data_IF_612485967327
#
_entry.id   IF_612485967327
#
_cell.length_a   1.000
_cell.length_b   1.000
_cell.length_c   1.000
_cell.angle_alpha   90.00
_cell.angle_beta   90.00
_cell.angle_gamma   90.00
#
_symmetry.space_group_name_H-M   'P 1'
#
loop_
_entity.id
_entity.type
_entity.pdbx_description
1 polymer ?
#
# COMPACT_ATOMS: atom_id res chain seq x y z
N UNK A 1 -4.47 3.23 13.87
CA UNK A 1 -3.14 4.22 13.50
C UNK A 1 -2.56 3.75 12.12
N UNK A 2 -2.12 4.65 11.03
CA UNK A 2 -1.69 4.69 10.29
C UNK A 2 -0.57 5.30 9.97
N UNK A 3 0.47 4.92 9.25
CA UNK A 3 1.46 5.12 8.95
C UNK A 3 3.11 3.61 9.12
N UNK A 4 4.36 4.06 9.32
CA UNK A 4 5.55 3.30 9.03
C UNK A 4 5.64 2.70 7.70
N UNK A 5 4.41 1.96 7.19
CA UNK A 5 5.09 1.38 5.93
C UNK A 5 3.81 1.27 5.92
N UNK A 6 3.85 1.75 3.40
CA UNK A 6 2.58 0.51 3.39
C UNK A 6 2.76 -0.78 3.10
N UNK A 7 1.47 -1.25 3.18
CA UNK A 7 1.53 -2.57 3.32
C UNK A 7 0.72 -3.08 2.04
N UNK A 8 1.65 -4.04 1.62
CA UNK A 8 0.80 -4.63 0.14
C UNK A 8 -0.21 -5.85 0.41
N UNK A 9 -1.25 -5.92 -0.33
CA UNK A 9 -1.97 -6.67 -0.68
C UNK A 9 -2.30 -7.68 -1.89
N UNK A 10 -2.84 -8.24 -1.67
CA UNK A 10 -3.49 -9.64 -3.10
C UNK A 10 -4.49 -8.97 -4.26
N UNK A 11 -4.57 -7.24 -3.75
CA UNK A 11 -6.31 -6.71 -4.50
C UNK A 11 -5.37 -5.76 -6.18
N UNK A 12 -5.66 -6.32 -6.63
CA UNK A 12 -5.41 -5.78 -8.10
C UNK A 12 -5.76 -4.29 -8.11
N UNK A 13 -4.38 -3.47 -8.52
CA UNK A 13 -4.55 -2.13 -9.07
C UNK A 13 -4.72 -2.07 -10.55
N UNK A 14 -6.38 -1.70 -10.67
CA UNK A 14 -7.37 -1.68 -11.91
C UNK A 14 -6.56 -0.98 -12.85
N UNK A 15 -6.35 -0.96 -14.45
CA UNK A 15 -6.24 -0.55 -15.36
C UNK A 15 -4.54 -0.88 -15.70
N UNK A 16 -3.84 -1.70 -15.45
CA UNK A 16 -2.54 -2.14 -15.77
C UNK A 16 -2.41 -3.57 -15.30
N UNK A 17 -1.86 -4.20 -15.87
CA UNK A 17 -1.20 -6.07 -15.54
C UNK A 17 -0.20 -5.23 -14.59
N UNK A 18 -0.08 -6.77 -13.71
CA UNK A 18 1.49 -6.38 -13.00
C UNK A 18 1.32 -5.34 -11.52
N UNK A 19 0.08 -4.97 -11.29
CA UNK A 19 -0.20 -3.65 -10.02
C UNK A 19 -0.65 -3.76 -9.27
N UNK A 20 -0.50 -4.22 -7.76
CA UNK A 20 -1.55 -4.31 -6.27
C UNK A 20 -1.60 -3.14 -5.50
N UNK A 21 -2.38 -3.19 -4.99
CA UNK A 21 -2.50 -1.85 -3.95
C UNK A 21 -1.86 -2.19 -2.82
N UNK A 22 -1.37 -1.28 -2.53
CA UNK A 22 -0.99 -0.69 -1.21
C UNK A 22 -1.69 -0.20 -0.26
N UNK A 23 -1.69 0.25 1.09
CA UNK A 23 -2.07 0.43 2.28
C UNK A 23 -2.02 0.86 3.49
N UNK A 24 -2.13 1.79 4.18
CA UNK A 24 -1.81 2.18 5.49
C UNK A 24 -0.65 3.34 5.27
N UNK A 25 -0.29 3.84 4.14
CA UNK A 25 0.51 5.14 4.06
C UNK A 25 1.50 4.73 5.10
N UNK A 26 3.16 5.80 4.54
CA UNK A 26 4.54 5.55 5.21
C UNK A 26 4.73 6.64 6.26
N UNK A 27 6.36 6.22 7.20
CA UNK A 27 6.23 7.05 8.18
C UNK A 27 7.02 8.48 7.45
N UNK A 28 6.48 8.53 6.16
CA UNK A 28 7.20 9.98 5.45
C UNK A 28 5.82 10.71 4.86
N UNK A 29 4.40 9.91 5.10
CA UNK A 29 3.31 10.44 4.39
C UNK A 29 2.56 11.33 5.48
N UNK A 30 2.08 12.22 5.68
CA UNK A 30 1.42 13.10 5.86
C UNK A 30 -0.48 13.64 4.79
N UNK A 31 -1.35 14.12 5.98
CA UNK A 31 -3.03 14.40 5.06
C UNK A 31 -3.68 13.66 5.02
N UNK A 32 -5.02 13.95 5.15
CA UNK A 32 -6.00 13.06 4.70
C UNK A 32 -6.38 12.37 3.29
N UNK A 33 -5.43 12.64 2.42
CA UNK A 33 -5.52 12.13 1.00
C UNK A 33 -4.96 11.15 1.08
N UNK A 34 -3.73 10.59 1.86
CA UNK A 34 -2.56 9.52 1.54
C UNK A 34 -2.93 8.63 2.86
N UNK A 35 -3.18 9.07 4.34
CA UNK A 35 -3.62 8.15 5.46
C UNK A 35 -4.76 7.59 5.65
N UNK A 36 -5.67 7.71 4.81
CA UNK A 36 -7.34 7.08 5.04
C UNK A 36 -7.18 6.14 4.68
N UNK A 37 -8.08 5.25 5.73
CA UNK A 37 -8.15 3.88 5.44
C UNK A 37 -8.85 3.56 3.95
N UNK A 38 -9.71 4.50 3.40
CA UNK A 38 -10.48 4.27 2.04
C UNK A 38 -9.56 4.63 0.99
N UNK A 39 -7.70 4.78 1.27
CA UNK A 39 -6.97 5.51 -0.02
C UNK A 39 -6.26 4.43 -0.74
N UNK A 40 -6.23 4.06 -1.98
CA UNK A 40 -5.67 3.13 -3.03
C UNK A 40 -4.29 3.57 -3.71
N UNK A 41 -3.30 2.81 -3.43
CA UNK A 41 -2.14 3.23 -3.98
C UNK A 41 -1.66 2.22 -5.06
N UNK A 42 -1.71 2.26 -6.37
CA UNK A 42 -1.14 1.20 -7.15
C UNK A 42 0.22 1.02 -7.23
N UNK A 43 0.94 -0.10 -7.13
CA UNK A 43 2.54 -0.16 -7.49
C UNK A 43 2.51 -1.16 -8.28
N UNK A 44 3.58 -1.54 -8.91
CA UNK A 44 4.62 -2.46 -9.87
C UNK A 44 4.77 -3.53 -8.54
N UNK A 45 4.55 -4.70 -9.39
CA UNK A 45 4.80 -5.97 -8.82
C UNK A 45 5.97 -6.04 -8.11
N UNK A 46 6.93 -6.08 -8.29
CA UNK A 46 8.26 -6.21 -8.38
C UNK A 46 9.01 -5.09 -7.99
N UNK A 47 8.77 -3.76 -7.53
CA UNK A 47 9.07 -2.52 -6.72
C UNK A 47 9.04 -3.23 -5.09
N UNK A 48 10.51 -2.72 -4.91
CA UNK A 48 11.39 -2.98 -3.60
C UNK A 48 11.75 -1.60 -2.89
N UNK A 49 10.86 -0.97 -2.72
CA UNK A 49 10.70 0.44 -2.56
C UNK A 49 11.03 0.41 -0.50
N UNK A 50 11.75 0.70 0.19
CA UNK A 50 11.86 0.94 1.63
C UNK A 50 10.79 1.17 2.54
N UNK A 51 9.65 2.13 1.65
CA UNK A 51 8.41 2.35 2.15
C UNK A 51 7.41 1.44 2.35
N UNK A 52 7.55 0.32 1.72
CA UNK A 52 6.65 -0.85 1.38
C UNK A 52 7.18 -1.84 1.98
N UNK A 53 6.07 -2.86 3.11
CA UNK A 53 6.19 -3.71 3.75
C UNK A 53 5.17 -4.56 3.27
N UNK A 54 5.08 -5.40 4.18
CA UNK A 54 3.74 -6.42 4.59
C UNK A 54 3.39 -6.79 6.07
N UNK A 55 1.96 -7.47 5.78
CA UNK A 55 0.99 -7.84 6.74
C UNK A 55 0.64 -9.35 6.67
N UNK A 56 0.77 -9.98 7.77
CA UNK A 56 0.76 -11.81 7.45
C UNK A 56 -1.22 -11.33 7.68
N UNK A 57 -1.62 -12.34 7.41
CA UNK A 57 -2.98 -12.41 7.38
C UNK A 57 -3.26 -13.97 8.12
N UNK A 58 -4.29 -14.36 8.68
CA UNK A 58 -4.45 -16.12 8.64
C UNK A 58 -6.06 -16.42 8.71
N UNK A 59 -6.42 -17.27 8.34
CA UNK A 59 -7.38 -17.51 8.07
C UNK A 59 -8.62 -18.58 8.95
#
# INVERSE_FOLDING_TARGET
AAGQVYEWTATPAGGKPGRFIVKGGSWDDSGCGICRPAARHGRPADLKHILIGFRLVAE
#
